data_IF_507855288400
#
_entry.id   IF_507855288400
#
_cell.length_a   1.000
_cell.length_b   1.000
_cell.length_c   1.000
_cell.angle_alpha   90.00
_cell.angle_beta   90.00
_cell.angle_gamma   90.00
#
_symmetry.space_group_name_H-M   'P 1'
#
loop_
_entity.id
_entity.type
_entity.pdbx_description
1 polymer ?
#
# COMPACT_ATOMS: atom_id res chain seq x y z
N UNK A 1 21.51 -6.93 5.84
CA UNK A 1 20.03 -6.21 5.38
C UNK A 1 19.05 -6.38 4.91
N UNK A 2 17.76 -6.02 5.50
CA UNK A 2 16.72 -6.65 5.50
C UNK A 2 16.09 -6.87 4.52
N UNK A 3 14.95 -7.82 3.86
CA UNK A 3 13.68 -7.86 2.69
C UNK A 3 12.92 -6.43 3.03
N UNK A 4 12.88 -5.82 1.16
CA UNK A 4 12.07 -4.65 1.05
C UNK A 4 11.00 -4.99 0.36
N UNK A 5 10.01 -4.76 0.49
CA UNK A 5 8.45 -4.87 -0.49
C UNK A 5 7.95 -3.88 -0.73
N UNK A 6 7.39 -4.12 -2.18
CA UNK A 6 6.46 -2.80 -2.98
C UNK A 6 5.12 -3.33 -2.50
N UNK A 7 4.25 -2.81 -2.12
CA UNK A 7 3.24 -3.44 -2.40
C UNK A 7 2.18 -3.11 -3.56
N UNK A 8 1.56 -3.78 -4.13
CA UNK A 8 0.99 -3.44 -4.93
C UNK A 8 -0.91 -3.24 -4.45
N UNK A 9 -1.92 -2.09 -5.05
CA UNK A 9 -3.00 -2.23 -5.31
C UNK A 9 -4.15 -2.78 -4.49
N UNK A 10 -3.72 -3.91 -5.04
CA UNK A 10 -4.69 -5.60 -4.90
C UNK A 10 -4.12 -6.18 -3.70
N UNK A 11 -2.89 -6.11 -2.96
CA UNK A 11 -2.30 -6.64 -2.05
C UNK A 11 -3.19 -5.65 -0.69
N UNK A 12 -2.98 -4.37 -0.99
CA UNK A 12 -3.07 -2.90 0.14
C UNK A 12 -5.03 -2.98 0.10
N UNK A 13 -5.07 -3.26 -0.65
CA UNK A 13 -7.03 -3.10 -0.69
C UNK A 13 -8.07 -4.29 0.08
N UNK A 14 -6.98 -5.64 -0.40
CA UNK A 14 -7.36 -6.81 0.67
C UNK A 14 -7.37 -6.72 2.20
N UNK A 15 -5.72 -6.11 2.34
CA UNK A 15 -4.87 -5.93 3.25
C UNK A 15 -6.27 -5.10 4.37
N UNK A 16 -6.91 -3.84 3.81
CA UNK A 16 -7.23 -3.25 4.36
C UNK A 16 -8.69 -3.29 4.71
N UNK A 17 -9.30 -4.25 4.16
CA UNK A 17 -10.77 -4.89 4.07
C UNK A 17 -10.70 -6.29 4.65
N UNK A 18 -9.43 -6.56 5.50
CA UNK A 18 -9.05 -7.93 6.13
C UNK A 18 -9.36 -9.28 5.22
N UNK A 19 -9.34 -9.22 3.94
CA UNK A 19 -9.87 -10.02 2.98
C UNK A 19 -8.81 -11.33 2.79
N UNK A 20 -7.70 -11.22 3.35
CA UNK A 20 -6.47 -11.54 3.40
C UNK A 20 -6.37 -13.16 3.94
N UNK A 21 -5.99 -14.18 3.49
CA UNK A 21 -5.67 -15.31 4.34
C UNK A 21 -4.30 -15.05 5.63
N UNK A 22 -4.55 -15.66 6.62
CA UNK A 22 -3.87 -15.68 8.42
C UNK A 22 -2.24 -15.35 7.24
N UNK A 23 -1.98 -16.16 6.43
CA UNK A 23 -0.58 -16.13 6.05
C UNK A 23 0.17 -15.33 5.12
N UNK A 24 -0.95 -14.50 4.84
CA UNK A 24 -1.06 -13.63 3.64
C UNK A 24 -1.11 -11.91 4.35
N UNK A 25 -1.77 -11.98 5.80
CA UNK A 25 -2.25 -11.19 6.43
C UNK A 25 -0.78 -10.87 7.56
N UNK A 26 -0.33 -11.95 7.47
CA UNK A 26 1.29 -11.75 8.48
C UNK A 26 2.03 -11.59 7.39
N UNK A 27 2.55 -11.78 5.93
CA UNK A 27 3.52 -11.49 5.12
C UNK A 27 3.05 -9.89 4.96
N UNK A 28 1.97 -9.28 5.10
CA UNK A 28 1.54 -7.87 4.73
C UNK A 28 2.08 -7.34 6.59
N UNK A 29 2.00 -7.84 7.42
CA UNK A 29 1.79 -6.99 8.61
C UNK A 29 3.37 -6.40 8.93
N UNK A 30 4.29 -7.82 8.29
CA UNK A 30 5.77 -7.87 7.86
C UNK A 30 6.07 -6.70 7.05
N UNK A 31 5.51 -6.80 5.91
CA UNK A 31 6.06 -5.82 5.19
C UNK A 31 5.67 -4.09 5.46
N UNK A 32 4.07 -4.12 6.62
CA UNK A 32 4.27 -2.46 6.60
C UNK A 32 4.92 -2.30 7.82
N UNK A 33 5.58 -2.76 8.67
CA UNK A 33 6.29 -2.89 9.89
C UNK A 33 7.72 -2.33 9.27
N UNK A 34 8.34 -3.12 8.26
CA UNK A 34 9.48 -2.74 7.84
C UNK A 34 9.86 -1.54 7.01
N UNK A 35 9.50 -1.10 6.25
CA UNK A 35 8.84 -0.21 5.85
C UNK A 35 7.72 -0.45 4.81
N UNK A 36 6.30 0.63 5.04
CA UNK A 36 5.46 0.65 4.01
C UNK A 36 5.07 1.21 3.06
N UNK A 37 6.19 0.37 1.51
CA UNK A 37 6.46 1.00 0.65
C UNK A 37 5.77 0.93 -0.70
N UNK A 38 5.03 1.71 -1.16
CA UNK A 38 4.00 2.36 -2.46
C UNK A 38 4.55 2.93 -3.42
N UNK A 39 4.13 2.50 -4.67
CA UNK A 39 4.37 2.95 -5.68
C UNK A 39 3.54 4.29 -5.76
N UNK A 40 3.91 5.55 -6.59
CA UNK A 40 2.84 6.49 -6.79
C UNK A 40 1.95 6.23 -7.50
N UNK A 41 1.19 5.63 -8.41
CA UNK A 41 0.45 4.94 -9.02
C UNK A 41 -0.28 4.22 -8.48
N UNK A 42 0.34 3.57 -7.22
CA UNK A 42 -0.58 2.31 -5.89
C UNK A 42 -1.11 3.59 -5.10
N UNK A 43 -0.88 4.26 -4.82
CA UNK A 43 -1.00 5.78 -4.35
C UNK A 43 -2.25 6.45 -4.58
N UNK A 44 -2.08 6.76 -6.10
CA UNK A 44 -3.04 7.37 -7.08
C UNK A 44 -4.39 6.03 -7.02
N UNK A 45 -4.32 4.97 -7.37
CA UNK A 45 -5.18 3.95 -7.46
C UNK A 45 -5.87 3.90 -6.16
N UNK A 46 -5.14 3.69 -5.11
CA UNK A 46 -5.94 3.61 -4.07
C UNK A 46 -7.07 4.78 -3.14
N UNK A 47 -6.29 5.62 -3.60
CA UNK A 47 -7.15 7.38 -3.49
C UNK A 47 -8.05 7.53 -4.12
N UNK A 48 -8.17 7.07 -5.62
CA UNK A 48 -9.54 7.02 -6.28
C UNK A 48 -10.32 6.13 -5.94
N UNK A 49 -10.04 5.12 -5.05
CA UNK A 49 -11.01 4.45 -4.38
C UNK A 49 -12.43 5.14 -3.36
N UNK A 50 -13.46 5.08 -4.21
CA UNK A 50 -14.65 5.28 -3.88
C UNK A 50 -15.84 4.70 -3.19
N UNK A 51 -15.65 4.98 -1.98
CA UNK A 51 -16.24 3.64 -0.57
C UNK A 51 -16.99 5.27 -0.41
N UNK A 52 -18.58 4.59 0.02
CA UNK A 52 -20.29 5.33 0.94
C UNK A 52 -19.29 4.98 2.60
N UNK A 53 -18.36 4.41 2.83
CA UNK A 53 -18.11 3.80 4.11
C UNK A 53 -16.73 4.91 4.95
N UNK A 54 -17.66 5.88 5.33
CA UNK A 54 -16.34 6.55 6.15
C UNK A 54 -15.54 5.99 6.68
N UNK A 55 -15.48 5.04 7.81
CA UNK A 55 -14.74 4.64 8.50
C UNK A 55 -13.57 3.92 7.42
N UNK A 56 -13.59 3.42 6.16
CA UNK A 56 -12.97 2.99 5.51
C UNK A 56 -12.18 3.38 4.52
N UNK A 57 -12.54 4.70 4.52
CA UNK A 57 -12.09 6.06 3.25
C UNK A 57 -11.36 6.81 4.51
N UNK A 58 -11.31 6.79 5.71
CA UNK A 58 -10.13 6.80 7.06
C UNK A 58 -9.15 6.06 7.01
N UNK A 59 -9.32 4.70 7.13
CA UNK A 59 -8.40 3.52 6.85
C UNK A 59 -7.48 3.69 5.68
N UNK A 60 -8.32 3.47 4.48
CA UNK A 60 -7.27 4.40 3.17
C UNK A 60 -6.54 5.30 3.41
N UNK A 61 -7.01 6.21 3.79
CA UNK A 61 -5.95 8.10 3.56
C UNK A 61 -5.35 7.54 5.05
N UNK A 62 -4.86 6.84 5.78
CA UNK A 62 -4.11 6.81 7.18
C UNK A 62 -3.05 5.99 6.16
N UNK A 63 -3.29 4.47 5.86
CA UNK A 63 -2.51 3.71 4.89
C UNK A 63 -1.18 4.74 3.98
N UNK A 64 -2.37 4.94 3.21
CA UNK A 64 -1.54 6.10 2.30
C UNK A 64 -0.68 7.30 3.32
N UNK A 65 -0.71 8.05 4.18
CA UNK A 65 -0.31 9.02 5.18
C UNK A 65 1.15 8.34 6.04
N UNK A 66 0.51 6.75 6.02
CA UNK A 66 1.65 6.16 6.67
C UNK A 66 2.77 5.27 5.63
N UNK A 67 2.61 5.48 4.74
CA UNK A 67 3.62 4.37 3.36
C UNK A 67 4.82 5.50 2.44
N UNK A 68 5.64 5.08 2.66
CA UNK A 68 6.88 5.55 1.90
C UNK A 68 6.09 5.35 0.24
N UNK A 69 6.27 6.93 -0.34
CA UNK A 69 5.94 6.68 -1.58
C UNK A 69 6.77 6.91 -2.69
N UNK A 70 6.91 5.78 -3.63
CA UNK A 70 8.29 5.61 -4.44
C UNK A 70 7.71 6.40 -5.80
N UNK A 71 8.30 6.91 -6.43
CA UNK A 71 8.10 8.40 -7.32
C UNK A 71 8.47 7.56 -8.52
N UNK A 72 7.14 8.19 -9.70
CA UNK A 72 8.08 7.47 -11.17
C UNK A 72 8.80 8.49 -11.61
N UNK A 73 10.48 8.27 -11.95
CA UNK A 73 10.93 8.76 -12.65
C UNK A 73 11.40 8.05 -13.94
N UNK A 74 11.98 8.96 -15.34
CA UNK A 74 12.31 8.40 -15.97
C UNK A 74 14.26 8.87 -16.31
N UNK A 75 14.75 8.07 -16.25
CA UNK A 75 15.98 8.07 -15.94
C UNK A 75 16.74 8.28 -17.47
N UNK A 76 17.89 9.38 -17.56
CA UNK A 76 18.10 10.02 -18.90
C UNK A 76 19.53 9.26 -18.70
N UNK A 77 19.28 8.02 -19.88
CA UNK A 77 20.85 7.02 -20.36
C UNK A 77 21.31 7.87 -21.36
N UNK A 78 22.41 8.33 -21.47
CA UNK A 78 23.22 9.02 -22.13
C UNK A 78 24.48 7.97 -22.37
#
# INVERSE_FOLDING_TARGET
>A
MGETYLIDTSACSKYIQEFLSEAAADLMDIAVEADCMISIITRIEILSWITGDKDLDADIRQFVADATIIDLFEPIIL
#
